data_IF_672499352345
#
_entry.id   IF_672499352345
#
_cell.length_a   1.000
_cell.length_b   1.000
_cell.length_c   1.000
_cell.angle_alpha   90.00
_cell.angle_beta   90.00
_cell.angle_gamma   90.00
#
_symmetry.space_group_name_H-M   'P 1'
#
loop_
_entity.id
_entity.type
_entity.pdbx_description
1 polymer ?
#
# COMPACT_ATOMS: atom_id res chain seq x y z
N UNK A 1 8.35 16.42 11.15
CA UNK A 1 7.81 16.40 9.82
C UNK A 1 7.54 14.46 9.41
N UNK A 2 6.40 15.10 8.43
CA UNK A 2 6.10 13.86 7.27
C UNK A 2 7.16 13.71 6.38
N UNK A 3 7.71 12.86 5.65
CA UNK A 3 7.97 12.87 4.40
C UNK A 3 6.72 12.83 3.38
N UNK A 4 6.85 13.90 1.88
CA UNK A 4 5.92 13.78 1.07
C UNK A 4 5.51 12.24 0.52
N UNK A 5 4.27 12.29 0.16
CA UNK A 5 3.91 11.01 -0.35
C UNK A 5 4.61 10.74 -2.29
N UNK A 6 5.20 9.60 -2.09
CA UNK A 6 5.69 9.44 -3.49
C UNK A 6 5.31 9.60 -4.41
N UNK A 7 4.83 10.16 -5.34
CA UNK A 7 3.92 10.39 -6.68
C UNK A 7 4.52 10.53 -7.58
N UNK A 8 4.02 9.68 -8.77
CA UNK A 8 4.76 9.97 -9.97
C UNK A 8 4.87 11.31 -10.70
N UNK A 9 6.31 12.12 -11.18
CA UNK A 9 6.09 13.18 -11.46
C UNK A 9 7.02 13.94 -10.41
N UNK A 10 7.29 13.23 -9.33
CA UNK A 10 7.88 14.18 -8.02
C UNK A 10 9.48 13.36 -7.89
N UNK A 11 10.09 14.05 -6.96
CA UNK A 11 11.46 13.07 -6.79
C UNK A 11 11.01 11.98 -5.92
N UNK A 12 11.54 11.16 -5.83
CA UNK A 12 11.19 9.58 -4.96
C UNK A 12 12.26 9.34 -4.96
N UNK A 13 13.02 8.25 -4.32
CA UNK A 13 13.83 6.87 -3.99
C UNK A 13 13.90 6.71 -5.34
N UNK A 14 15.14 6.57 -5.79
CA UNK A 14 15.86 5.72 -6.72
C UNK A 14 15.15 6.60 -7.75
N UNK A 15 14.41 8.11 -8.30
CA UNK A 15 14.67 8.72 -9.27
C UNK A 15 14.22 10.15 -9.33
N UNK A 16 14.56 10.82 -9.93
CA UNK A 16 15.04 11.71 -9.67
C UNK A 16 13.82 12.86 -10.23
N UNK A 17 13.42 12.17 -11.35
CA UNK A 17 12.07 12.73 -12.61
C UNK A 17 11.08 12.08 -11.77
N UNK A 18 10.83 11.22 -10.86
CA UNK A 18 9.60 10.44 -10.35
C UNK A 18 8.90 9.70 -11.58
N UNK A 19 9.99 8.37 -12.06
CA UNK A 19 9.24 7.60 -13.06
C UNK A 19 8.30 7.00 -12.26
N UNK A 20 7.50 7.01 -12.85
CA UNK A 20 6.05 5.64 -12.05
C UNK A 20 6.21 4.65 -11.41
N UNK A 21 6.92 3.79 -11.72
CA UNK A 21 7.01 2.34 -10.91
C UNK A 21 7.99 2.67 -10.30
N UNK A 22 8.64 3.74 -9.98
CA UNK A 22 9.92 4.31 -8.68
C UNK A 22 9.32 4.72 -7.59
N UNK A 23 8.10 5.39 -8.10
CA UNK A 23 7.21 6.10 -7.07
C UNK A 23 6.21 4.84 -6.29
N UNK A 24 5.47 4.28 -7.07
CA UNK A 24 5.18 3.37 -6.96
C UNK A 24 5.62 2.17 -5.47
N UNK A 25 7.43 2.58 -5.99
CA UNK A 25 7.93 1.28 -4.93
C UNK A 25 8.36 1.92 -4.28
N UNK A 26 8.53 3.38 -3.89
CA UNK A 26 8.95 3.74 -2.94
C UNK A 26 7.96 4.13 -1.95
N UNK A 27 6.13 4.03 -2.76
CA UNK A 27 5.14 4.54 -1.63
C UNK A 27 5.05 2.90 -1.36
N UNK A 28 5.06 1.74 -1.63
CA UNK A 28 4.66 0.50 -1.24
C UNK A 28 5.98 -0.26 -0.38
N UNK A 29 7.07 0.46 -0.70
CA UNK A 29 8.28 0.25 0.12
C UNK A 29 7.95 0.98 1.90
N UNK A 30 7.42 1.95 1.99
CA UNK A 30 6.88 2.33 3.54
C UNK A 30 6.17 1.26 4.21
N UNK A 31 6.44 1.36 5.35
CA UNK A 31 5.98 0.40 6.29
C UNK A 31 4.65 0.03 6.33
N UNK A 32 4.01 -1.02 6.40
CA UNK A 32 2.67 -1.23 6.58
C UNK A 32 1.86 -0.82 5.14
N UNK A 33 2.34 -0.39 4.04
CA UNK A 33 1.78 0.18 3.00
C UNK A 33 1.23 -1.11 2.33
N UNK A 34 1.87 -1.91 1.79
CA UNK A 34 1.28 -3.49 0.81
C UNK A 34 -0.02 -3.85 2.14
N UNK A 35 1.12 -4.10 3.52
CA UNK A 35 0.25 -4.75 4.52
C UNK A 35 -1.86 -4.06 4.05
N UNK A 36 -2.07 -2.41 4.22
CA UNK A 36 -2.53 -1.51 4.39
C UNK A 36 -4.13 -2.50 3.20
N UNK A 37 -3.30 -2.62 2.01
CA UNK A 37 -3.79 -2.72 0.50
C UNK A 37 -4.00 -3.82 0.44
N UNK A 38 -3.49 -5.06 1.20
CA UNK A 38 -3.85 -6.44 1.15
C UNK A 38 -4.94 -6.33 1.87
N UNK A 39 -4.79 -5.82 3.15
CA UNK A 39 -6.62 -6.16 4.32
C UNK A 39 -7.84 -5.49 3.82
N UNK A 40 -7.50 -4.73 2.24
CA UNK A 40 -8.57 -4.03 1.88
C UNK A 40 -9.16 -5.18 0.42
N UNK A 41 -8.44 -6.22 0.53
CA UNK A 41 -8.64 -6.87 -1.06
C UNK A 41 -10.23 -7.58 -1.10
N UNK A 42 -10.87 -7.53 -0.24
CA UNK A 42 -11.87 -8.22 0.04
C UNK A 42 -13.36 -7.49 -0.01
N UNK A 43 -13.20 -5.95 -0.15
CA UNK A 43 -14.54 -5.51 -0.44
C UNK A 43 -15.18 -4.89 0.88
N UNK A 44 -14.94 -5.64 2.09
CA UNK A 44 -15.48 -5.59 2.78
C UNK A 44 -15.59 -4.15 3.80
N UNK A 45 -14.86 -3.09 3.40
CA UNK A 45 -15.18 -2.17 3.73
C UNK A 45 -15.08 -1.33 5.22
N UNK A 46 -13.75 -1.99 5.91
CA UNK A 46 -12.97 -1.84 7.46
C UNK A 46 -13.38 -0.86 7.94
N UNK A 47 -14.09 -0.01 9.23
CA UNK A 47 -13.59 1.14 9.91
C UNK A 47 -12.24 0.98 10.18
N UNK A 48 -11.28 2.11 10.40
CA UNK A 48 -10.39 2.64 10.99
C UNK A 48 -9.90 1.41 12.28
N UNK A 49 -10.50 1.06 13.16
CA UNK A 49 -9.92 0.09 14.08
C UNK A 49 -10.29 -1.21 13.52
N UNK A 50 -11.08 -1.78 12.60
CA UNK A 50 -11.33 -2.90 12.45
C UNK A 50 -9.65 -3.20 11.21
N UNK A 51 -9.54 -2.26 10.49
CA UNK A 51 -8.31 -2.51 9.56
C UNK A 51 -6.75 -2.78 10.57
N UNK A 52 -6.83 -1.45 11.73
CA UNK A 52 -6.07 -1.41 12.59
C UNK A 52 -5.78 -3.44 13.51
N UNK A 53 -7.01 -4.00 13.20
CA UNK A 53 -7.31 -5.20 13.95
C UNK A 53 -6.94 -6.30 13.09
N UNK A 54 -6.67 -5.81 12.23
CA UNK A 54 -6.91 -6.93 10.86
C UNK A 54 -4.99 -6.93 10.24
N UNK A 55 -4.60 -4.90 10.55
CA UNK A 55 -2.91 -5.64 10.26
C UNK A 55 -2.54 -6.01 11.75
N UNK A 56 -2.53 -6.52 12.60
CA UNK A 56 -2.33 -7.06 13.88
C UNK A 56 -0.97 -5.94 14.81
N UNK A 57 -0.86 -4.86 14.68
CA UNK A 57 0.24 -4.15 15.48
C UNK A 57 0.43 -3.01 14.71
N UNK A 58 -0.33 -2.59 14.09
CA UNK A 58 0.12 -1.11 13.42
C UNK A 58 -0.59 0.16 14.67
N UNK A 59 0.55 0.63 14.66
CA UNK A 59 0.25 2.07 15.57
C UNK A 59 -0.83 2.98 15.04
N UNK A 60 -1.72 3.69 15.80
CA UNK A 60 -3.22 4.57 15.49
C UNK A 60 -2.20 5.29 14.28
N UNK A 61 -1.18 6.26 14.46
CA UNK A 61 -0.25 6.85 13.98
C UNK A 61 -0.04 6.68 12.68
N UNK A 62 0.68 5.56 12.63
CA UNK A 62 0.90 5.04 11.44
C UNK A 62 0.25 4.46 10.44
N UNK A 63 -0.87 3.52 10.86
CA UNK A 63 -2.00 3.54 10.22
C UNK A 63 -2.58 5.01 9.26
N UNK A 64 -2.97 5.94 10.50
CA UNK A 64 -3.50 7.12 9.77
C UNK A 64 -2.65 7.78 8.37
N UNK A 65 -1.73 8.01 8.72
CA UNK A 65 -0.29 7.89 7.84
C UNK A 65 -0.28 7.48 6.49
N UNK A 66 -0.29 6.31 6.31
CA UNK A 66 -0.53 5.22 5.08
C UNK A 66 -1.67 5.51 4.79
N UNK A 67 -3.01 5.63 5.45
CA UNK A 67 -4.36 5.41 4.67
C UNK A 67 -4.37 7.00 4.04
N UNK A 68 -3.78 8.07 4.86
CA UNK A 68 -3.77 9.35 3.64
C UNK A 68 -2.41 9.55 2.56
N UNK A 69 -1.32 8.61 2.57
CA UNK A 69 -0.62 8.40 1.56
C UNK A 69 -1.19 7.96 0.04
N UNK A 70 -1.79 6.72 1.15
CA UNK A 70 -2.82 5.69 -0.32
C UNK A 70 -3.86 6.58 -0.48
N UNK A 71 -4.31 7.45 0.21
CA UNK A 71 -5.86 8.39 -0.15
C UNK A 71 -5.13 9.45 -1.32
N UNK A 72 -3.64 9.78 -1.50
CA UNK A 72 -3.40 11.06 -1.99
C UNK A 72 -2.75 9.76 -3.10
N UNK A 73 -2.29 9.14 -3.22
CA UNK A 73 -2.46 8.13 -4.73
C UNK A 73 -3.34 7.87 -5.49
N UNK A 74 -4.29 7.69 -4.74
CA UNK A 74 -5.46 7.10 -5.65
C UNK A 74 -5.96 6.00 -5.30
N UNK A 75 -5.27 5.38 -4.68
CA UNK A 75 -5.39 3.99 -4.60
C UNK A 75 -6.67 3.54 -3.19
N UNK A 76 -6.81 4.33 -2.20
CA UNK A 76 -7.90 4.25 -1.24
C UNK A 76 -8.43 5.14 -1.04
N UNK A 77 -9.92 4.66 -0.74
CA UNK A 77 -10.62 6.17 -0.07
C UNK A 77 -11.66 5.52 1.11
N UNK A 78 -12.08 6.56 1.77
CA UNK A 78 -12.92 6.62 2.58
C UNK A 78 -14.63 6.88 2.25
N UNK A 79 -15.12 5.90 2.82
CA UNK A 79 -16.41 5.76 1.81
C UNK A 79 -17.11 5.39 3.06
N UNK A 80 -18.22 6.05 3.51
CA UNK A 80 -19.24 5.86 5.11
C UNK A 80 -18.08 5.82 5.87
N UNK A 81 -18.12 4.96 6.84
CA UNK A 81 -17.15 4.52 7.68
C UNK A 81 -16.13 4.03 7.93
N UNK A 82 -16.21 3.05 6.51
CA UNK A 82 -14.91 2.22 6.56
C UNK A 82 -14.22 2.55 4.80
N UNK A 83 -13.05 1.50 4.50
CA UNK A 83 -12.01 2.13 3.60
C UNK A 83 -11.78 1.09 2.93
N UNK A 84 -12.40 1.58 1.73
CA UNK A 84 -12.32 0.54 0.12
C UNK A 84 -10.58 0.90 -0.53
N UNK A 85 -10.79 0.09 -1.33
CA UNK A 85 -9.68 0.31 -2.68
C UNK A 85 -10.75 0.94 -3.37
N UNK A 86 -9.86 1.83 -4.30
CA UNK A 86 -10.24 2.56 -5.54
C UNK A 86 -10.74 2.04 -6.41
N UNK A 87 -10.87 2.43 -7.81
CA UNK A 87 -10.62 1.24 -8.85
C UNK A 87 -8.94 1.39 -9.35
N UNK A 88 -8.18 2.41 -9.17
CA UNK A 88 -6.99 2.32 -9.35
C UNK A 88 -6.33 1.49 -8.14
N UNK A 89 -6.96 1.17 -7.36
CA UNK A 89 -6.18 0.53 -6.42
C UNK A 89 -6.84 -1.27 -6.64
N UNK A 90 -7.70 -1.20 -6.80
CA UNK A 90 -7.94 -2.74 -7.45
C UNK A 90 -7.48 -3.31 -8.90
N UNK A 91 -7.18 -1.90 -9.47
CA UNK A 91 -6.14 -2.89 -10.45
C UNK A 91 -4.80 -3.23 -10.08
N UNK A 92 -4.20 -2.09 -9.25
CA UNK A 92 -2.87 -2.05 -8.49
C UNK A 92 -3.06 -3.84 -7.96
N UNK A 93 -4.14 -4.09 -7.33
CA UNK A 93 -4.05 -5.68 -6.40
C UNK A 93 -4.39 -6.89 -7.70
N UNK A 94 -4.54 -6.31 -8.82
CA UNK A 94 -4.61 -7.64 -9.79
C UNK A 94 -3.38 -7.41 -10.57
N UNK A 95 -2.60 -6.76 -10.42
CA UNK A 95 -1.13 -6.47 -10.70
C UNK A 95 -0.13 -7.05 -10.01
N UNK A 96 -0.96 -6.85 -8.55
CA UNK A 96 -0.20 -7.61 -7.70
C UNK A 96 -0.22 -8.99 -7.04
N UNK A 97 -0.94 -9.60 -7.85
CA UNK A 97 -1.77 -11.08 -7.65
C UNK A 97 -0.25 -12.09 -8.57
N UNK A 98 0.24 -11.76 -9.54
CA UNK A 98 0.89 -12.57 -10.29
C UNK A 98 2.14 -12.88 -9.35
N UNK A 99 2.69 -11.38 -8.82
CA UNK A 99 3.90 -11.22 -8.07
C UNK A 99 3.60 -12.58 -6.46
N UNK A 100 2.48 -12.13 -6.26
CA UNK A 100 1.97 -12.85 -5.29
C UNK A 100 2.22 -14.77 -4.87
N UNK A 101 1.76 -14.99 -6.58
CA UNK A 101 2.07 -16.56 -6.73
C UNK A 101 3.17 -16.55 -7.48
N UNK A 102 4.34 -16.08 -8.02
CA UNK A 102 5.78 -16.13 -8.31
C UNK A 102 6.15 -16.35 -6.88
N UNK A 103 6.20 -15.20 -5.72
CA UNK A 103 6.84 -15.21 -4.00
C UNK A 103 6.74 -16.86 -3.58
N UNK A 104 5.18 -17.18 -3.95
CA UNK A 104 4.62 -18.90 -3.26
C UNK A 104 5.94 -19.80 -3.55
N UNK A 105 6.18 -19.46 -4.65
CA UNK A 105 6.92 -20.34 -5.55
C UNK A 105 8.81 -20.31 -5.46
N UNK A 106 9.21 -18.70 -5.10
CA UNK A 106 10.24 -18.44 -4.16
C UNK A 106 11.32 -19.37 -3.52
N UNK A 107 11.78 -19.84 -4.27
CA UNK A 107 12.94 -20.46 -3.01
C UNK A 107 14.34 -20.00 -3.37
N UNK A 108 14.82 -19.22 -2.18
CA UNK A 108 16.03 -18.03 -2.02
C UNK A 108 17.14 -19.19 -1.42
N UNK A 109 18.12 -19.18 -1.87
CA UNK A 109 19.32 -19.72 -1.66
C UNK A 109 19.42 -19.97 -0.51
N UNK A 110 20.05 -21.47 0.11
CA UNK A 110 20.15 -21.46 1.45
C UNK A 110 21.33 -20.92 1.84
N UNK A 111 21.08 -19.91 3.42
CA UNK A 111 22.25 -19.11 4.47
C UNK A 111 22.71 -20.54 4.75
N UNK A 112 23.95 -20.19 4.17
CA UNK A 112 25.80 -20.78 4.96
C UNK A 112 26.17 -20.79 6.34
#
# INVERSE_FOLDING_TARGET
>A
MTRPTPLPGRRVRGSHTGRPIMALLDLLGRRWALRVLWELRDGSSPTFRQLQQRCGGVSSSVLADRLRELGQADLVEHAGEGYLLTEQGRTLQESLAPLDAWASGWQPKAAD
#
